data_IF_499198970533
#
_entry.id   IF_499198970533
#
_cell.length_a   1.000
_cell.length_b   1.000
_cell.length_c   1.000
_cell.angle_alpha   90.00
_cell.angle_beta   90.00
_cell.angle_gamma   90.00
#
_symmetry.space_group_name_H-M   'P 1'
#
loop_
_entity.id
_entity.type
_entity.pdbx_description
1 polymer ?
#
# COMPACT_ATOMS: atom_id res chain seq x y z
N UNK A 1 4.61 -18.75 9.26
CA UNK A 1 6.14 -18.51 9.23
C UNK A 1 6.84 -19.44 8.51
N UNK A 2 6.24 -20.42 8.28
CA UNK A 2 6.95 -22.02 7.14
C UNK A 2 6.56 -21.56 5.98
N UNK A 3 5.85 -21.02 5.61
CA UNK A 3 5.07 -20.59 3.86
C UNK A 3 5.95 -19.12 3.84
N UNK A 4 6.61 -18.50 4.36
CA UNK A 4 7.48 -17.13 4.54
C UNK A 4 8.74 -17.93 4.10
N UNK A 5 9.20 -18.89 4.98
CA UNK A 5 10.43 -19.45 4.08
C UNK A 5 10.46 -19.78 3.46
N UNK A 6 9.51 -20.50 2.98
CA UNK A 6 9.22 -21.32 1.49
C UNK A 6 9.34 -20.73 0.43
N UNK A 7 8.93 -19.48 0.71
CA UNK A 7 8.89 -18.27 -0.44
C UNK A 7 9.97 -17.20 -0.36
N UNK A 8 10.88 -17.06 0.33
CA UNK A 8 12.59 -16.56 0.73
C UNK A 8 13.59 -17.48 0.11
N UNK A 9 12.85 -19.37 0.08
CA UNK A 9 14.13 -20.27 -1.00
C UNK A 9 13.75 -20.49 -2.34
N UNK A 10 12.30 -20.13 -2.72
CA UNK A 10 11.66 -20.08 -3.81
C UNK A 10 11.96 -19.14 -4.63
N UNK A 11 12.92 -17.35 -3.76
CA UNK A 11 13.28 -16.50 -4.94
C UNK A 11 12.36 -15.55 -4.60
N UNK A 12 11.41 -15.35 -3.52
CA UNK A 12 10.80 -14.21 -4.10
C UNK A 12 11.66 -13.11 -2.89
N UNK A 13 11.44 -11.86 -3.44
CA UNK A 13 12.29 -10.78 -3.37
C UNK A 13 11.49 -9.96 -1.51
N UNK A 14 10.46 -10.12 -1.46
CA UNK A 14 9.27 -9.25 -0.72
C UNK A 14 8.43 -9.72 -0.09
N UNK A 15 7.52 -9.39 1.06
CA UNK A 15 6.52 -9.60 1.46
C UNK A 15 5.83 -8.40 2.25
N UNK A 16 4.39 -8.28 2.09
CA UNK A 16 3.62 -7.10 2.43
C UNK A 16 3.02 -7.44 3.56
N UNK A 17 2.85 -6.82 4.44
CA UNK A 17 1.18 -7.48 5.44
C UNK A 17 0.59 -6.45 5.46
N UNK A 18 -0.34 -6.98 5.07
CA UNK A 18 -1.48 -5.60 5.47
C UNK A 18 -1.93 -5.29 6.62
N UNK A 19 -2.83 -3.84 6.91
CA UNK A 19 -3.20 -3.49 8.41
C UNK A 19 -4.54 -3.63 7.71
N UNK A 20 -5.87 -4.18 8.72
CA UNK A 20 -7.21 -3.83 8.54
C UNK A 20 -7.35 -3.72 9.77
N UNK A 21 -7.21 -4.39 11.09
CA UNK A 21 -7.10 -3.55 12.38
C UNK A 21 -6.07 -3.72 13.13
N UNK A 22 -5.60 -5.52 12.84
CA UNK A 22 -4.35 -4.94 13.98
C UNK A 22 -2.96 -4.77 13.33
N UNK A 23 -2.11 -3.72 14.16
CA UNK A 23 -0.83 -3.66 13.28
C UNK A 23 -0.08 -4.60 12.46
N UNK A 24 0.94 -4.04 11.47
CA UNK A 24 1.25 -5.35 10.67
C UNK A 24 2.47 -5.55 11.20
N UNK A 25 3.44 -4.63 12.11
CA UNK A 25 5.04 -5.25 12.39
C UNK A 25 5.14 -6.27 13.20
N UNK A 26 3.81 -6.74 14.00
CA UNK A 26 4.01 -8.15 14.76
C UNK A 26 4.51 -8.99 13.39
N UNK A 27 3.40 -8.89 13.11
CA UNK A 27 3.64 -10.24 11.73
C UNK A 27 4.91 -10.40 10.90
N UNK A 28 5.47 -9.01 10.60
CA UNK A 28 6.72 -8.93 9.85
C UNK A 28 8.08 -9.49 10.89
N UNK A 29 7.34 -8.75 12.50
CA UNK A 29 8.80 -9.16 13.29
C UNK A 29 8.78 -10.46 13.32
N UNK A 30 7.65 -11.39 13.59
CA UNK A 30 7.61 -12.91 13.11
C UNK A 30 8.23 -13.44 11.65
N UNK A 31 8.05 -13.07 11.04
CA UNK A 31 8.83 -12.96 9.53
C UNK A 31 10.18 -13.13 9.62
N UNK A 32 10.81 -11.81 10.20
CA UNK A 32 11.86 -11.18 10.16
C UNK A 32 12.75 -12.17 10.30
N UNK A 33 12.46 -13.30 12.26
CA UNK A 33 13.02 -13.66 12.76
C UNK A 33 13.31 -15.49 11.91
N UNK A 34 12.48 -15.52 11.31
CA UNK A 34 12.51 -17.09 10.08
C UNK A 34 13.26 -16.41 8.56
N UNK A 35 13.48 -15.52 8.35
CA UNK A 35 14.08 -15.24 7.07
C UNK A 35 15.84 -14.55 7.17
N UNK A 36 15.91 -13.90 5.98
CA UNK A 36 17.48 -13.50 6.04
C UNK A 36 17.56 -12.48 5.01
N UNK A 37 16.86 -12.87 4.09
CA UNK A 37 17.02 -11.87 2.63
C UNK A 37 15.57 -11.13 1.92
N UNK A 38 15.06 -11.99 2.28
CA UNK A 38 13.37 -11.43 1.68
C UNK A 38 13.03 -9.79 2.59
N UNK A 39 12.80 -9.06 1.72
CA UNK A 39 12.39 -7.76 2.29
C UNK A 39 11.22 -7.93 2.98
N UNK A 40 10.75 -6.85 3.91
CA UNK A 40 9.73 -6.72 5.08
C UNK A 40 8.93 -5.56 4.85
N UNK A 41 7.68 -5.63 4.09
CA UNK A 41 7.04 -4.55 3.81
C UNK A 41 5.53 -4.31 4.43
N UNK A 42 5.37 -3.61 4.48
CA UNK A 42 3.90 -3.13 5.44
C UNK A 42 3.27 -2.41 4.28
N UNK A 43 2.25 -3.48 3.85
CA UNK A 43 1.19 -2.85 2.54
C UNK A 43 -0.29 -2.61 3.05
N UNK A 44 -0.59 -2.08 3.51
CA UNK A 44 -0.22 -1.35 4.32
C UNK A 44 -0.20 -0.94 5.94
N UNK A 45 0.49 -0.13 6.12
CA UNK A 45 0.44 0.90 7.97
C UNK A 45 -0.45 1.41 7.76
N UNK A 46 -1.59 1.75 8.50
CA UNK A 46 -2.62 2.57 8.09
C UNK A 46 -2.02 4.25 9.31
N UNK A 47 -1.33 5.18 8.35
CA UNK A 47 -0.46 6.04 8.85
C UNK A 47 -1.12 6.90 10.60
N UNK A 48 -2.34 7.06 10.16
CA UNK A 48 -3.78 8.00 10.47
C UNK A 48 -4.00 7.36 11.78
N UNK A 49 -3.96 6.14 12.65
CA UNK A 49 -4.14 5.30 13.91
C UNK A 49 -3.03 5.40 14.57
N UNK A 50 -2.36 6.02 14.42
CA UNK A 50 -0.82 6.27 15.43
C UNK A 50 -0.09 7.51 15.07
N UNK A 51 0.44 7.58 16.58
CA UNK A 51 1.32 8.86 16.53
C UNK A 51 2.70 8.45 14.99
N UNK A 52 3.10 9.52 14.71
CA UNK A 52 4.09 9.39 13.77
C UNK A 52 5.71 8.53 14.50
N UNK A 53 5.78 9.38 16.22
CA UNK A 53 6.62 8.81 16.72
C UNK A 53 6.49 6.93 17.17
N UNK A 54 5.84 6.45 17.12
CA UNK A 54 5.50 5.41 17.20
C UNK A 54 5.22 4.33 16.03
N UNK A 55 4.98 5.07 14.99
CA UNK A 55 4.81 4.65 13.44
C UNK A 55 6.71 4.66 13.39
N UNK A 56 7.23 5.58 13.99
CA UNK A 56 8.72 5.56 13.73
C UNK A 56 9.53 4.63 13.79
N UNK A 57 8.98 4.48 15.36
CA UNK A 57 9.78 3.36 16.22
C UNK A 57 9.80 2.29 16.40
N UNK A 58 8.13 1.58 15.94
CA UNK A 58 7.91 0.54 15.59
C UNK A 58 8.88 0.17 14.15
N UNK A 59 8.82 0.73 13.47
CA UNK A 59 9.86 0.48 12.01
C UNK A 59 11.71 0.74 12.32
N UNK A 60 11.55 1.39 13.36
CA UNK A 60 13.31 1.40 13.41
C UNK A 60 13.76 -0.37 14.51
N UNK A 61 12.54 -0.78 14.93
CA UNK A 61 12.94 -2.46 15.62
C UNK A 61 12.64 -3.35 14.75
N UNK A 62 11.62 -2.68 13.90
CA UNK A 62 11.47 -4.18 13.01
C UNK A 62 12.67 -4.06 11.95
N UNK A 63 13.54 -2.68 12.36
CA UNK A 63 14.57 -2.42 11.02
C UNK A 63 15.84 -3.40 11.82
N UNK A 64 16.11 -3.05 12.88
CA UNK A 64 17.22 -3.73 13.83
C UNK A 64 16.68 -5.12 13.67
N UNK A 65 15.77 -5.68 13.98
CA UNK A 65 15.26 -7.33 13.90
C UNK A 65 15.47 -7.81 13.13
N UNK A 66 15.32 -7.17 11.98
CA UNK A 66 15.28 -8.21 10.04
C UNK A 66 16.46 -7.58 9.58
N UNK A 67 17.93 -7.10 10.28
CA UNK A 67 18.98 -6.54 9.70
C UNK A 67 18.78 -5.65 8.49
N UNK A 68 17.66 -4.14 8.74
CA UNK A 68 18.06 -3.28 7.40
C UNK A 68 16.79 -3.61 6.14
N UNK A 69 16.28 -4.83 6.54
CA UNK A 69 14.96 -5.06 5.78
C UNK A 69 13.91 -4.79 5.28
N UNK A 70 13.79 -3.48 6.54
CA UNK A 70 11.80 -3.18 5.99
C UNK A 70 11.56 -1.91 5.28
N UNK A 71 10.76 -1.86 4.15
CA UNK A 71 9.91 -1.37 3.65
C UNK A 71 8.71 -0.59 4.38
N UNK A 72 8.46 0.76 4.69
CA UNK A 72 7.09 1.31 5.24
C UNK A 72 6.70 1.84 4.54
N UNK A 73 5.38 1.04 3.94
CA UNK A 73 4.61 1.34 3.16
C UNK A 73 3.51 2.07 4.14
N UNK A 74 3.20 3.23 3.89
CA UNK A 74 2.41 3.45 5.01
C UNK A 74 0.67 4.47 3.98
N UNK A 75 -0.25 4.13 4.18
CA UNK A 75 -1.80 4.51 3.69
C UNK A 75 -2.31 5.33 4.38
N UNK A 76 -3.67 5.94 4.05
CA UNK A 76 -4.65 7.12 4.87
C UNK A 76 -5.74 6.31 5.10
N UNK A 77 -5.87 4.77 4.72
CA UNK A 77 -7.21 4.14 4.50
C UNK A 77 -8.61 5.07 4.49
N UNK A 78 -9.82 5.08 4.94
CA UNK A 78 -11.07 5.42 4.55
C UNK A 78 -11.07 6.67 5.64
N UNK A 79 -11.64 7.15 5.33
CA UNK A 79 -12.63 8.32 6.62
C UNK A 79 -13.23 7.36 7.85
N UNK A 80 -14.27 7.00 7.30
CA UNK A 80 -15.08 5.96 8.07
C UNK A 80 -14.77 4.81 8.58
N UNK A 81 -13.46 4.27 8.36
CA UNK A 81 -12.51 3.25 9.42
C UNK A 81 -12.02 4.13 10.50
N UNK A 82 -10.86 5.06 9.66
CA UNK A 82 -9.95 5.95 10.49
C UNK A 82 -11.24 6.66 11.92
N UNK A 83 -12.12 7.45 11.52
CA UNK A 83 -12.63 7.93 12.60
C UNK A 83 -13.61 7.66 13.52
N UNK A 84 -14.60 6.30 12.39
CA UNK A 84 -15.58 5.64 13.17
C UNK A 84 -14.80 4.26 13.77
N UNK A 85 -13.85 3.53 13.22
CA UNK A 85 -13.30 2.18 13.98
C UNK A 85 -12.12 2.61 14.89
N UNK A 86 -11.14 3.79 14.28
CA UNK A 86 -9.97 4.16 15.11
C UNK A 86 -9.94 4.94 16.27
N UNK A 87 -11.39 5.57 16.02
CA UNK A 87 -11.74 7.10 16.83
C UNK A 87 -10.43 8.21 16.51
N UNK A 88 -10.00 8.31 15.19
CA UNK A 88 -9.16 9.29 14.55
C UNK A 88 -9.44 10.59 13.97
N UNK A 89 -8.15 11.20 14.02
CA UNK A 89 -8.57 12.63 13.22
C UNK A 89 -8.31 11.98 11.68
N UNK A 90 -8.95 12.72 10.80
CA UNK A 90 -8.88 11.56 8.95
C UNK A 90 -7.98 12.86 8.65
N UNK A 91 -9.38 14.09 8.16
CA UNK A 91 -8.48 15.71 7.90
C UNK A 91 -8.78 15.34 6.59
N UNK A 92 -7.38 16.54 5.46
CA UNK A 92 -7.12 16.64 4.49
C UNK A 92 -5.98 15.60 4.20
N UNK A 93 -6.34 14.38 3.62
CA UNK A 93 -5.00 12.76 3.62
C UNK A 93 -3.98 13.25 2.91
N UNK A 94 -3.82 13.62 1.72
CA UNK A 94 -2.62 14.46 1.40
C UNK A 94 -1.75 15.30 2.31
N UNK A 95 -2.49 16.27 2.74
CA UNK A 95 -1.49 16.88 3.86
C UNK A 95 -1.57 16.32 4.93
N UNK A 96 -2.11 15.56 5.54
CA UNK A 96 -2.00 14.82 6.57
C UNK A 96 -0.68 13.74 6.29
N UNK A 97 -0.69 13.06 5.20
CA UNK A 97 -0.03 11.98 5.24
C UNK A 97 1.56 12.80 4.83
N UNK A 98 1.72 13.99 4.63
CA UNK A 98 2.95 14.73 4.21
C UNK A 98 3.80 14.89 5.51
N UNK A 99 2.63 15.26 6.53
CA UNK A 99 3.12 15.45 7.70
C UNK A 99 3.68 14.49 8.26
N UNK A 100 2.50 13.31 8.45
CA UNK A 100 3.36 11.53 8.80
C UNK A 100 4.33 11.39 8.19
N UNK A 101 4.98 11.64 7.42
CA UNK A 101 5.56 11.08 6.42
C UNK A 101 7.54 11.42 6.94
N UNK A 102 7.44 13.14 6.75
CA UNK A 102 7.87 13.84 7.06
C UNK A 102 8.67 14.03 8.82
N UNK A 103 7.13 13.63 9.75
CA UNK A 103 8.10 13.53 10.93
C UNK A 103 8.55 12.32 11.17
N UNK A 104 7.93 11.20 10.90
CA UNK A 104 8.46 9.86 10.63
C UNK A 104 9.79 9.94 10.37
N UNK A 105 10.25 10.25 9.06
CA UNK A 105 11.46 10.46 8.50
C UNK A 105 12.67 11.26 9.65
N UNK A 106 11.85 12.59 10.16
CA UNK A 106 12.99 13.18 11.18
C UNK A 106 12.80 12.48 12.52
N UNK A 107 11.92 11.51 13.03
CA UNK A 107 12.27 10.45 14.08
C UNK A 107 13.57 9.49 13.60
N UNK A 108 13.46 8.65 12.41
CA UNK A 108 13.99 7.64 12.00
C UNK A 108 15.85 8.62 11.79
N UNK A 109 15.55 9.57 11.06
CA UNK A 109 17.20 9.85 11.26
C UNK A 109 18.18 10.62 12.47
N UNK A 110 16.93 10.95 13.23
CA UNK A 110 17.84 12.03 14.18
C UNK A 110 17.39 11.65 15.88
N UNK A 111 16.18 10.75 15.63
CA UNK A 111 15.44 10.00 17.57
C UNK A 111 16.55 9.66 18.05
N UNK A 112 18.08 9.15 17.64
CA UNK A 112 19.04 8.98 18.19
C UNK A 112 20.25 10.05 19.14
N UNK A 113 19.84 10.98 18.22
CA UNK A 113 21.01 12.13 18.85
C UNK A 113 20.67 13.04 19.77
N UNK A 114 19.27 13.05 20.43
CA UNK A 114 19.07 14.33 21.48
C UNK A 114 18.93 15.88 20.45
N UNK A 115 19.12 15.94 19.45
CA UNK A 115 18.82 16.90 19.09
C UNK A 115 17.64 17.33 18.57
N UNK A 116 16.76 16.41 18.63
CA UNK A 116 15.49 16.77 17.99
C UNK A 116 14.36 16.89 19.25
N UNK A 117 13.84 18.21 19.16
CA UNK A 117 13.45 18.61 20.61
C UNK A 117 12.16 18.63 19.96
N UNK A 118 11.29 19.26 19.05
CA UNK A 118 10.05 19.41 18.70
C UNK A 118 9.68 18.98 17.26
N UNK A 119 8.62 18.61 16.77
CA UNK A 119 8.13 19.10 15.47
C UNK A 119 6.84 19.04 15.51
N UNK A 120 6.27 20.53 15.07
CA UNK A 120 5.27 21.00 14.87
C UNK A 120 4.41 20.50 13.46
N UNK A 121 3.37 20.27 13.19
CA UNK A 121 2.43 20.08 12.10
C UNK A 121 0.90 20.29 12.41
N UNK A 122 -0.04 21.00 11.82
CA UNK A 122 -1.27 20.66 11.50
C UNK A 122 -2.53 19.39 12.24
N UNK A 123 -1.66 18.39 12.40
CA UNK A 123 -2.27 16.74 12.76
C UNK A 123 -1.79 16.66 14.42
N UNK A 124 -0.27 16.65 14.04
CA UNK A 124 0.63 16.57 14.85
C UNK A 124 1.88 17.05 15.37
N UNK A 125 1.66 17.35 16.48
CA UNK A 125 2.79 18.11 17.68
C UNK A 125 3.40 17.36 18.47
N UNK A 126 4.66 17.10 18.11
CA UNK A 126 5.43 16.13 19.10
C UNK A 126 6.42 16.72 19.72
N UNK A 127 6.11 16.96 21.46
CA UNK A 127 7.34 17.47 22.16
C UNK A 127 8.32 16.31 22.15
N UNK A 128 9.51 16.38 22.39
CA UNK A 128 10.19 15.16 21.88
C UNK A 128 12.02 15.63 23.02
N UNK A 129 11.44 16.74 23.73
CA UNK A 129 12.47 17.38 24.51
C UNK A 129 13.17 16.46 25.44
N UNK A 130 12.35 15.36 26.10
CA UNK A 130 13.06 14.13 27.12
C UNK A 130 13.59 13.32 25.95
N UNK A 131 12.70 12.55 24.96
CA UNK A 131 13.20 11.61 23.99
C UNK A 131 14.67 11.52 23.39
N UNK A 132 14.41 10.28 23.58
CA UNK A 132 16.04 9.69 22.56
C UNK A 132 15.87 8.00 21.99
N UNK A 133 15.71 7.71 21.02
CA UNK A 133 16.29 6.49 20.50
C UNK A 133 17.39 5.86 21.96
N UNK A 134 17.73 4.87 22.14
CA UNK A 134 18.67 4.43 22.86
C UNK A 134 19.52 3.86 22.49
N UNK A 135 19.82 3.38 20.91
CA UNK A 135 20.80 2.92 20.40
C UNK A 135 20.17 3.50 18.94
N UNK A 136 21.52 4.14 18.22
CA UNK A 136 20.93 4.76 16.70
C UNK A 136 20.58 3.88 15.75
N UNK A 137 19.21 4.07 14.48
CA UNK A 137 18.78 3.11 14.11
C UNK A 137 20.03 2.50 13.07
N UNK A 138 19.16 1.13 12.23
CA UNK A 138 19.92 -0.03 11.35
C UNK A 138 20.62 1.11 10.44
N UNK A 139 19.45 2.10 9.93
CA UNK A 139 19.47 2.83 8.69
C UNK A 139 19.19 3.75 9.35
N UNK A 140 20.14 4.95 8.80
CA UNK A 140 19.66 6.52 8.85
C UNK A 140 18.53 6.94 8.26
N UNK A 141 18.19 6.21 6.70
CA UNK A 141 16.55 5.94 6.10
C UNK A 141 15.89 4.76 6.21
N UNK A 142 14.64 4.43 6.14
CA UNK A 142 13.86 3.78 5.94
C UNK A 142 13.07 4.13 4.46
N UNK A 143 12.64 3.28 3.58
CA UNK A 143 12.16 3.46 2.51
C UNK A 143 10.72 3.54 2.83
N UNK A 144 10.31 4.67 2.52
CA UNK A 144 9.00 4.92 3.15
C UNK A 144 7.90 4.70 1.28
N UNK A 145 6.78 3.76 1.17
CA UNK A 145 6.25 3.42 0.24
C UNK A 145 5.05 4.28 0.19
N UNK A 146 4.50 4.55 -0.55
CA UNK A 146 2.73 5.27 -0.73
C UNK A 146 2.02 4.58 -1.44
N UNK A 147 0.68 4.30 -1.38
CA UNK A 147 -0.39 3.83 -2.12
C UNK A 147 -0.77 4.71 -2.78
N UNK A 148 -1.16 4.84 -3.98
CA UNK A 148 -2.24 5.84 -4.62
C UNK A 148 -2.83 5.12 -5.62
N UNK A 149 -4.25 5.85 -5.99
CA UNK A 149 -5.40 5.55 -6.72
C UNK A 149 -5.47 6.31 -7.92
N UNK A 150 -5.70 7.52 -7.75
CA UNK A 150 -6.09 9.17 -7.86
C UNK A 150 -4.47 10.10 -8.40
N UNK A 151 -4.84 10.72 -9.08
CA UNK A 151 -3.92 11.71 -9.60
C UNK A 151 -2.76 12.36 -8.75
N UNK A 152 -3.60 13.15 -8.11
CA UNK A 152 -2.80 13.86 -6.70
C UNK A 152 -2.03 12.90 -5.89
N UNK A 153 -2.56 11.58 -5.68
CA UNK A 153 -1.97 10.85 -4.71
C UNK A 153 -0.75 10.03 -5.56
N UNK A 154 -1.08 9.79 -6.60
CA UNK A 154 0.31 9.66 -7.29
C UNK A 154 1.35 10.30 -7.47
N UNK A 155 0.97 12.13 -7.88
CA UNK A 155 1.74 13.22 -7.91
C UNK A 155 2.92 13.06 -6.63
N UNK A 156 1.91 13.22 -5.42
CA UNK A 156 2.43 13.09 -3.99
C UNK A 156 3.58 12.03 -3.59
N UNK A 157 3.51 11.01 -4.58
CA UNK A 157 4.27 9.56 -4.08
C UNK A 157 5.41 10.11 -5.05
N UNK A 158 5.40 10.93 -6.08
CA UNK A 158 6.42 10.88 -7.03
C UNK A 158 7.24 12.20 -6.28
N UNK A 159 6.61 13.10 -5.39
CA UNK A 159 7.10 14.44 -5.06
C UNK A 159 7.63 13.45 -3.29
N UNK A 160 7.57 13.22 -2.45
CA UNK A 160 8.07 12.60 -0.91
C UNK A 160 8.57 11.04 -0.89
N UNK A 161 7.83 10.30 -1.55
CA UNK A 161 8.02 8.82 -1.50
C UNK A 161 9.16 8.21 -1.88
N UNK A 162 9.63 6.94 -1.67
CA UNK A 162 10.69 6.14 -2.48
C UNK A 162 10.11 5.12 -2.95
N UNK A 163 8.90 4.83 -3.25
CA UNK A 163 8.28 4.29 -4.00
C UNK A 163 6.66 4.38 -3.84
N UNK A 164 5.70 3.50 -4.85
CA UNK A 164 4.44 3.74 -5.07
C UNK A 164 4.32 2.19 -5.08
N UNK A 165 3.29 1.77 -4.01
CA UNK A 165 2.70 0.80 -3.97
C UNK A 165 1.34 0.92 -4.92
N UNK A 166 0.89 0.07 -6.09
CA UNK A 166 0.10 -0.37 -6.66
C UNK A 166 -1.10 -0.84 -6.24
N UNK A 167 -2.09 -0.02 -6.41
CA UNK A 167 -3.09 -0.43 -6.12
C UNK A 167 -3.81 -1.72 -6.73
N UNK A 168 -4.43 -2.80 -6.55
CA UNK A 168 -4.85 -4.23 -7.20
C UNK A 168 -6.02 -4.07 -7.50
N UNK A 169 -6.52 -3.05 -8.04
CA UNK A 169 -7.85 -2.06 -9.02
C UNK A 169 -7.41 -1.88 -10.17
N UNK A 170 -5.72 -1.63 -10.44
CA UNK A 170 -5.37 -0.87 -11.52
C UNK A 170 -5.57 -1.38 -13.10
N UNK A 171 -6.12 -1.05 -13.75
CA UNK A 171 -5.76 -1.99 -15.14
C UNK A 171 -4.66 -1.29 -15.87
N UNK A 172 -3.81 -1.90 -16.61
CA UNK A 172 -3.04 -2.11 -17.42
C UNK A 172 -2.80 -0.21 -18.00
N UNK A 173 -4.28 -0.24 -18.95
CA UNK A 173 -4.54 1.15 -19.40
C UNK A 173 -4.62 2.73 -18.06
N UNK A 174 -5.33 2.23 -16.99
CA UNK A 174 -5.45 3.34 -15.90
C UNK A 174 -3.55 3.17 -15.20
N UNK A 175 -2.60 2.66 -15.79
CA UNK A 175 -1.15 2.60 -15.26
C UNK A 175 -1.01 3.34 -16.12
N UNK A 176 -0.61 3.58 -17.48
CA UNK A 176 -0.47 4.26 -18.55
C UNK A 176 -0.77 5.59 -18.38
N UNK A 177 -1.96 5.70 -18.44
CA UNK A 177 -3.34 7.11 -18.97
C UNK A 177 -2.76 8.12 -17.50
N UNK A 178 -2.78 7.77 -16.44
CA UNK A 178 -3.41 7.73 -15.26
C UNK A 178 -2.02 8.12 -14.01
N UNK A 179 -1.30 6.67 -13.94
CA UNK A 179 -0.59 6.83 -12.63
C UNK A 179 1.21 7.15 -13.21
N UNK A 180 1.26 6.84 -13.90
CA UNK A 180 2.89 6.80 -14.39
C UNK A 180 2.94 8.27 -15.30
N UNK A 181 1.80 9.37 -16.13
CA UNK A 181 2.14 10.71 -16.48
C UNK A 181 1.91 11.02 -14.58
N UNK A 182 1.47 11.27 -13.95
CA UNK A 182 0.97 11.92 -12.26
C UNK A 182 1.98 11.52 -11.24
N UNK A 183 2.76 10.46 -11.58
CA UNK A 183 4.11 10.31 -10.56
C UNK A 183 5.08 10.99 -11.03
N UNK A 184 5.04 11.24 -12.68
CA UNK A 184 6.35 11.44 -13.52
C UNK A 184 6.30 13.35 -12.79
N UNK A 185 4.82 13.56 -13.02
CA UNK A 185 4.56 15.06 -12.67
C UNK A 185 5.06 15.32 -11.24
N UNK A 186 4.71 14.55 -10.49
CA UNK A 186 5.56 14.90 -8.94
C UNK A 186 6.71 14.54 -8.48
N UNK A 187 7.51 14.17 -9.28
CA UNK A 187 8.88 14.08 -9.41
C UNK A 187 9.49 15.34 -9.91
N UNK A 188 9.01 15.43 -11.15
CA UNK A 188 9.50 16.78 -11.93
C UNK A 188 9.53 17.98 -11.11
N UNK A 189 8.21 18.11 -10.37
CA UNK A 189 7.96 19.31 -9.81
C UNK A 189 8.62 19.12 -8.31
N UNK A 190 9.18 18.20 -8.08
CA UNK A 190 9.92 18.00 -6.23
C UNK A 190 11.68 18.14 -7.11
N UNK A 191 11.90 18.09 -8.33
CA UNK A 191 13.33 18.01 -8.86
C UNK A 191 13.72 16.65 -8.62
N UNK A 192 12.93 15.64 -8.37
CA UNK A 192 13.76 14.42 -8.20
C UNK A 192 13.54 13.29 -9.60
N UNK A 193 14.82 12.34 -9.97
CA UNK A 193 15.15 11.41 -10.72
C UNK A 193 13.64 10.30 -11.24
N UNK A 194 13.51 9.91 -12.19
CA UNK A 194 12.46 8.88 -11.91
C UNK A 194 13.48 7.51 -11.08
N UNK A 195 14.58 7.59 -10.82
CA UNK A 195 14.90 6.52 -10.14
C UNK A 195 14.63 6.38 -8.82
N UNK A 196 13.99 7.96 -8.33
CA UNK A 196 14.03 7.95 -6.99
C UNK A 196 12.94 7.71 -6.31
N UNK A 197 12.05 6.86 -7.00
CA UNK A 197 10.99 5.97 -6.67
C UNK A 197 10.79 4.63 -7.52
N UNK A 198 10.63 3.87 -7.06
CA UNK A 198 10.15 2.06 -6.99
C UNK A 198 8.80 2.19 -7.45
N UNK A 199 8.26 1.64 -8.17
CA UNK A 199 7.23 1.63 -8.92
C UNK A 199 6.65 -0.28 -8.59
N UNK A 200 6.25 -0.49 -7.60
CA UNK A 200 5.67 -1.64 -7.22
C UNK A 200 4.55 -1.92 -7.39
N UNK A 201 4.06 -2.80 -8.45
CA UNK A 201 2.65 -3.09 -8.39
C UNK A 201 2.31 -4.07 -7.74
N UNK A 202 0.45 -3.86 -7.34
CA UNK A 202 -0.13 -5.10 -6.62
C UNK A 202 -1.04 -5.71 -7.91
N UNK A 203 -0.95 -7.17 -8.19
CA UNK A 203 -1.89 -7.33 -8.80
C UNK A 203 -2.40 -8.71 -8.20
N UNK A 204 -3.91 -8.78 -8.28
CA UNK A 204 -4.76 -9.55 -7.83
C UNK A 204 -4.58 -11.17 -8.77
N UNK A 205 -4.13 -12.19 -8.42
CA UNK A 205 -3.84 -12.76 -9.52
C UNK A 205 -4.50 -14.87 -9.35
N UNK A 206 -5.62 -14.98 -10.19
CA UNK A 206 -5.66 -16.50 -10.02
C UNK A 206 -5.54 -17.29 -10.97
N UNK A 207 -4.62 -18.49 -10.81
CA UNK A 207 -4.19 -19.36 -11.30
C UNK A 207 -4.71 -20.73 -11.35
N UNK A 208 -6.03 -20.63 -12.81
CA UNK A 208 -6.23 -22.19 -12.44
C UNK A 208 -6.38 -22.63 -14.13
N UNK A 209 -6.24 -23.75 -14.95
CA UNK A 209 -6.66 -24.10 -16.00
C UNK A 209 -8.11 -23.95 -16.37
N UNK A 210 -8.98 -23.94 -15.16
CA UNK A 210 -10.24 -23.54 -15.56
C UNK A 210 -10.42 -22.24 -15.44
N UNK A 211 -10.65 -21.45 -16.40
CA UNK A 211 -11.30 -19.82 -16.87
C UNK A 211 -11.85 -19.27 -15.89
N UNK A 212 -12.93 -20.03 -16.39
CA UNK A 212 -14.30 -19.69 -15.50
C UNK A 212 -14.60 -20.37 -14.03
N UNK A 213 -13.54 -21.28 -13.35
CA UNK A 213 -13.44 -21.28 -12.17
C UNK A 213 -12.54 -19.86 -11.51
N UNK A 214 -11.56 -19.93 -12.33
CA UNK A 214 -10.32 -18.48 -12.00
C UNK A 214 -11.66 -17.06 -11.81
N UNK A 215 -12.13 -16.92 -12.72
CA UNK A 215 -13.22 -16.09 -12.43
C UNK A 215 -14.09 -16.07 -11.79
N UNK A 216 -14.74 -17.08 -11.04
CA UNK A 216 -15.63 -17.11 -10.18
C UNK A 216 -14.75 -17.01 -8.75
N UNK A 217 -13.34 -17.41 -8.66
CA UNK A 217 -12.61 -17.28 -7.49
C UNK A 217 -12.32 -16.04 -7.19
N UNK A 218 -11.93 -15.14 -8.02
CA UNK A 218 -12.09 -13.89 -7.89
C UNK A 218 -13.24 -13.14 -7.94
N UNK A 219 -13.74 -12.91 -8.47
CA UNK A 219 -15.20 -12.02 -8.58
C UNK A 219 -15.48 -11.78 -7.25
N UNK A 220 -15.48 -12.55 -5.97
CA UNK A 220 -16.24 -12.49 -4.24
C UNK A 220 -14.98 -11.33 -3.88
N UNK A 221 -13.74 -11.41 -4.06
CA UNK A 221 -12.75 -10.21 -3.72
C UNK A 221 -12.60 -9.11 -4.40
N UNK A 222 -12.94 -8.96 -5.80
CA UNK A 222 -13.35 -7.71 -6.62
C UNK A 222 -14.81 -7.56 -6.18
N UNK A 223 -15.38 -7.49 -5.60
CA UNK A 223 -16.98 -7.46 -5.37
C UNK A 223 -16.41 -6.83 -3.79
N UNK A 224 -15.88 -7.21 -3.35
CA UNK A 224 -15.24 -6.72 -1.36
C UNK A 224 -14.52 -5.48 -1.93
N UNK A 225 -13.47 -5.24 -2.81
CA UNK A 225 -12.52 -3.80 -2.97
C UNK A 225 -14.29 -2.94 -3.40
N UNK A 226 -14.91 -3.54 -4.66
CA UNK A 226 -15.52 -2.01 -5.27
C UNK A 226 -16.91 -2.01 -3.65
N UNK A 227 -17.38 -2.51 -3.12
CA UNK A 227 -18.15 -1.97 -2.27
C UNK A 227 -17.95 -1.04 -1.38
N UNK A 228 -16.63 0.00 -1.45
CA UNK A 228 -16.52 1.03 -0.94
C UNK A 228 -16.58 2.09 -1.77
N UNK A 229 -17.51 2.90 -1.27
CA UNK A 229 -17.53 4.44 -1.91
C UNK A 229 -16.63 5.27 -2.49
N UNK A 230 -14.88 5.24 -1.60
CA UNK A 230 -14.39 5.80 -2.56
C UNK A 230 -13.74 5.29 -3.59
N UNK A 231 -13.92 4.06 -3.99
CA UNK A 231 -13.64 3.61 -5.61
C UNK A 231 -14.61 3.91 -6.83
N UNK A 232 -15.61 4.67 -6.45
CA UNK A 232 -16.71 4.56 -7.46
C UNK A 232 -16.15 5.41 -8.63
N UNK A 233 -15.68 6.40 -8.18
CA UNK A 233 -15.27 7.04 -9.36
C UNK A 233 -14.07 6.73 -10.37
N UNK A 234 -13.20 5.87 -9.63
CA UNK A 234 -12.22 5.18 -10.78
C UNK A 234 -13.10 3.78 -11.04
N UNK A 235 -14.12 2.89 -11.04
CA UNK A 235 -14.93 2.26 -11.54
C UNK A 235 -15.52 2.80 -12.59
N UNK A 236 -16.48 4.06 -12.36
CA UNK A 236 -16.75 5.20 -13.62
C UNK A 236 -16.25 5.41 -14.99
N UNK A 237 -14.43 5.91 -14.15
CA UNK A 237 -13.88 5.94 -15.41
C UNK A 237 -13.16 4.98 -16.00
N UNK A 238 -13.18 3.50 -16.09
CA UNK A 238 -12.93 2.25 -16.15
C UNK A 238 -14.68 1.89 -16.91
N UNK A 239 -15.21 2.46 -16.97
CA UNK A 239 -16.30 1.98 -17.49
C UNK A 239 -17.30 0.85 -16.72
N UNK A 240 -17.24 0.35 -15.66
CA UNK A 240 -17.89 -0.10 -14.85
C UNK A 240 -18.69 0.87 -13.71
N UNK A 241 -19.15 1.64 -13.72
CA UNK A 241 -19.89 3.00 -12.63
C UNK A 241 -20.92 2.07 -12.04
N UNK A 242 -21.54 1.62 -13.07
CA UNK A 242 -23.04 0.79 -13.00
C UNK A 242 -22.97 -0.11 -12.12
N UNK A 243 -21.80 -0.93 -12.40
CA UNK A 243 -21.99 -2.25 -11.48
C UNK A 243 -21.10 -1.66 -10.27
N UNK A 244 -20.35 -1.34 -9.94
CA UNK A 244 -19.99 -0.24 -8.73
C UNK A 244 -21.31 0.07 -7.78
N UNK A 245 -22.15 1.13 -8.50
CA UNK A 245 -23.16 1.05 -7.66
C UNK A 245 -24.33 0.08 -7.39
N UNK A 246 -24.19 -1.06 -8.26
CA UNK A 246 -24.86 -1.95 -7.86
C UNK A 246 -24.76 -3.01 -6.58
N UNK A 247 -23.11 -3.00 -6.64
CA UNK A 247 -22.60 -3.55 -5.26
C UNK A 247 -22.27 -3.09 -4.00
N UNK A 248 -22.65 -1.47 -4.15
CA UNK A 248 -22.32 -0.50 -3.35
C UNK A 248 -23.51 -0.38 -2.79
N UNK A 249 -24.90 -0.67 -3.87
CA UNK A 249 -26.19 -0.94 -3.14
C UNK A 249 -26.41 -2.22 -2.03
N UNK A 250 -26.16 -3.18 -2.54
CA UNK A 250 -26.33 -4.41 -2.59
C UNK A 250 -25.34 -4.88 -1.05
N UNK A 251 -24.25 -4.39 -0.89
CA UNK A 251 -23.60 -4.09 0.57
C UNK A 251 -24.31 -3.25 1.69
N UNK A 252 -24.75 -1.98 1.18
CA UNK A 252 -25.13 -1.64 1.98
C UNK A 252 -26.69 -2.05 2.95
N UNK A 253 -27.03 -2.81 2.03
CA UNK A 253 -27.99 -4.11 2.35
C UNK A 253 -27.36 -5.62 3.20
N UNK A 254 -26.25 -5.52 3.32
CA UNK A 254 -25.59 -6.94 3.37
C UNK A 254 -25.91 -7.94 2.88
N UNK A 255 -26.45 -7.73 2.04
CA UNK A 255 -26.72 -9.09 0.57
C UNK A 255 -25.66 -9.32 -0.20
N UNK A 256 -24.52 -10.27 0.27
CA UNK A 256 -23.25 -10.44 -0.42
C UNK A 256 -23.54 -11.00 -1.61
N UNK A 257 -24.20 -12.18 -2.09
CA UNK A 257 -24.48 -12.63 -3.09
C UNK A 257 -25.54 -11.69 -3.97
N UNK A 258 -25.91 -10.57 -3.83
CA UNK A 258 -26.64 -9.75 -5.09
C UNK A 258 -24.96 -8.99 -4.99
N UNK A 259 -24.18 -9.17 -4.24
CA UNK A 259 -22.45 -7.96 -4.70
C UNK A 259 -21.94 -9.08 -5.56
N UNK A 260 -22.12 -10.43 -5.18
CA UNK A 260 -21.20 -11.28 -6.21
C UNK A 260 -21.86 -11.38 -7.47
N UNK A 261 -23.09 -11.36 -7.54
CA UNK A 261 -23.89 -11.40 -8.88
C UNK A 261 -23.62 -9.85 -10.00
N UNK A 262 -23.23 -8.88 -8.99
CA UNK A 262 -23.63 -8.08 -10.06
C UNK A 262 -21.98 -7.34 -10.36
N UNK A 263 -21.13 -8.26 -10.18
CA UNK A 263 -19.57 -8.22 -10.60
C UNK A 263 -19.62 -9.15 -11.93
N UNK A 264 -19.67 -8.80 -13.21
CA UNK A 264 -19.56 -9.71 -14.24
C UNK A 264 -18.56 -9.78 -14.59
N UNK A 265 -18.22 -11.13 -15.28
CA UNK A 265 -16.92 -11.43 -16.00
C UNK A 265 -15.78 -10.58 -16.49
N UNK A 266 -16.30 -9.61 -17.40
CA UNK A 266 -15.88 -8.50 -18.29
C UNK A 266 -15.45 -7.89 -17.05
N UNK A 267 -15.86 -7.73 -15.85
CA UNK A 267 -15.31 -6.62 -14.78
C UNK A 267 -14.32 -7.13 -14.16
N UNK A 268 -14.20 -8.20 -14.01
CA UNK A 268 -13.61 -9.56 -13.20
C UNK A 268 -12.08 -9.49 -14.10
N UNK A 269 -12.48 -9.89 -15.50
CA UNK A 269 -11.53 -10.03 -16.22
C UNK A 269 -10.13 -8.81 -16.35
N UNK A 270 -10.77 -7.24 -16.99
CA UNK A 270 -10.49 -6.38 -16.97
C UNK A 270 -9.09 -5.90 -15.44
N UNK A 271 -9.82 -6.39 -14.41
CA UNK A 271 -8.89 -6.23 -13.34
C UNK A 271 -7.94 -6.91 -13.06
N UNK A 272 -8.18 -8.46 -12.61
CA UNK A 272 -7.61 -9.48 -12.48
C UNK A 272 -6.54 -10.01 -13.69
N UNK A 273 -5.12 -10.38 -12.99
CA UNK A 273 -5.04 -11.83 -13.90
C UNK A 273 -4.84 -12.86 -13.25
N UNK A 274 -5.84 -13.73 -14.48
CA UNK A 274 -6.17 -15.06 -14.62
C UNK A 274 -6.45 -15.93 -15.45
N UNK A 275 -5.97 -17.21 -15.39
CA UNK A 275 -5.72 -18.36 -16.41
C UNK A 275 -4.97 -19.13 -16.06
N UNK A 276 -4.35 -20.19 -16.81
CA UNK A 276 -3.54 -20.98 -16.40
C UNK A 276 -2.05 -20.56 -15.98
N UNK A 277 -1.02 -20.91 -15.41
CA UNK A 277 0.07 -20.55 -14.98
C UNK A 277 1.07 -19.93 -16.19
N UNK A 278 1.34 -20.37 -17.55
CA UNK A 278 1.54 -19.98 -18.88
C UNK A 278 1.15 -18.85 -19.00
N UNK A 279 -0.52 -18.31 -19.28
CA UNK A 279 -1.29 -16.97 -19.32
C UNK A 279 -1.12 -15.92 -17.98
N UNK A 280 -1.08 -16.44 -17.14
CA UNK A 280 -1.20 -15.34 -16.28
C UNK A 280 0.54 -15.63 -16.15
N UNK A 281 1.83 -15.67 -16.59
CA UNK A 281 3.06 -15.45 -16.96
C UNK A 281 3.34 -14.32 -18.21
N UNK A 282 2.45 -14.61 -18.85
CA UNK A 282 2.50 -13.17 -20.25
C UNK A 282 1.82 -12.15 -19.79
N UNK A 283 0.49 -12.31 -19.14
CA UNK A 283 0.10 -11.20 -18.55
C UNK A 283 0.60 -10.19 -17.65
N UNK A 284 1.27 -11.18 -16.20
CA UNK A 284 2.08 -10.23 -15.43
C UNK A 284 3.49 -9.95 -16.21
N UNK A 285 3.87 -10.39 -17.29
CA UNK A 285 4.83 -9.48 -17.85
C UNK A 285 4.89 -8.24 -19.10
N UNK A 286 3.72 -8.74 -19.26
CA UNK A 286 3.01 -7.28 -20.07
C UNK A 286 2.84 -6.18 -19.28
N UNK A 287 2.34 -6.12 -17.78
CA UNK A 287 1.47 -5.36 -17.13
C UNK A 287 2.77 -4.62 -16.42
N UNK A 288 4.13 -5.58 -16.13
CA UNK A 288 5.17 -5.33 -15.90
C UNK A 288 6.21 -4.45 -16.44
N UNK A 289 5.86 -4.01 -17.92
CA UNK A 289 6.65 -3.04 -18.32
C UNK A 289 6.52 -1.49 -17.60
N UNK A 290 5.58 -1.36 -16.87
CA UNK A 290 5.91 0.06 -16.72
C UNK A 290 5.89 0.40 -14.60
N UNK A 291 6.52 -1.27 -14.31
CA UNK A 291 7.41 -1.12 -12.78
C UNK A 291 8.32 -1.37 -13.03
N UNK A 292 9.11 -1.10 -11.79
CA UNK A 292 10.23 -1.90 -11.41
C UNK A 292 10.22 -3.37 -10.13
N UNK A 293 9.09 -3.33 -9.71
CA UNK A 293 8.63 -5.00 -8.68
C UNK A 293 7.31 -5.43 -8.68
N UNK A 294 6.71 -6.41 -8.74
CA UNK A 294 5.21 -6.83 -8.59
C UNK A 294 5.34 -7.96 -7.21
N UNK A 295 3.95 -7.50 -6.65
CA UNK A 295 3.78 -8.05 -5.51
C UNK A 295 2.09 -8.89 -6.24
#
# INVERSE_FOLDING_TARGET
MPLVQAWEDAGVKGVWAPQIFGAPFATLAAAAAVTRRIKLGTGIALAFTRSPLETACSAIDLDHISDGRVVLGLGSSAESQIEGSFGMVYGKPLAHMREVVAQVRAVIAQGHTGQLKRLEGDYHTLDLSHFRLIAPPRRSAIPVYLPAIFEKACEQAGAIADGLLGHPLWTTQWIADRVIPHLEAGLTNAGRPRSAVTVNLMIFTMINDNRAEAIADARANLAFYTQSPQYLRYFEDIGFGKEARAIQAAFAVQDFDAMTRACPDEMVSAINILGSADEVREMVAERAVSADAIT
#
